data_IF_573596433080
#
_entry.id   IF_573596433080
#
_cell.length_a   1.000
_cell.length_b   1.000
_cell.length_c   1.000
_cell.angle_alpha   90.00
_cell.angle_beta   90.00
_cell.angle_gamma   90.00
#
_symmetry.space_group_name_H-M   'P 1'
#
loop_
_entity.id
_entity.type
_entity.pdbx_description
1 polymer ?
#
# COMPACT_ATOMS: atom_id res chain seq x y z
N UNK A 1 1.17 5.65 7.65
CA UNK A 1 0.22 7.38 7.98
C UNK A 1 -1.12 7.20 7.16
N UNK A 2 -2.07 7.42 8.57
CA UNK A 2 -3.39 7.67 8.19
C UNK A 2 -4.38 9.12 9.05
N UNK A 3 -5.08 9.63 8.76
CA UNK A 3 -5.89 10.44 9.77
C UNK A 3 -6.16 9.97 10.96
N UNK A 4 -5.45 11.23 12.36
CA UNK A 4 -5.60 10.11 13.54
C UNK A 4 -4.54 9.21 14.07
N UNK A 5 -3.48 8.80 13.58
CA UNK A 5 -2.90 7.90 13.65
C UNK A 5 -1.53 8.67 14.10
N UNK A 6 -1.52 8.51 15.59
CA UNK A 6 -0.29 9.44 16.62
C UNK A 6 0.64 8.20 16.75
N UNK A 7 0.85 6.73 16.28
CA UNK A 7 1.92 6.02 16.16
C UNK A 7 3.19 6.31 15.19
N UNK A 8 4.19 6.70 15.73
CA UNK A 8 5.56 6.63 14.80
C UNK A 8 5.71 4.97 14.04
N UNK A 9 5.90 5.22 12.68
CA UNK A 9 6.27 4.12 12.73
C UNK A 9 7.23 4.61 11.11
N UNK A 10 8.64 3.85 10.97
CA UNK A 10 9.48 4.22 10.28
C UNK A 10 9.24 4.14 8.66
N UNK A 11 8.14 3.32 8.33
CA UNK A 11 7.29 3.14 6.83
C UNK A 11 6.23 4.46 6.50
N UNK A 12 6.08 5.37 7.70
CA UNK A 12 5.13 6.04 7.45
C UNK A 12 5.78 7.65 7.56
N UNK A 13 6.65 7.55 6.37
CA UNK A 13 7.89 8.84 6.32
C UNK A 13 7.60 9.10 5.08
N UNK A 14 8.98 9.71 4.44
CA UNK A 14 9.52 9.96 3.18
C UNK A 14 9.91 8.96 2.67
N UNK A 15 10.79 8.19 2.45
CA UNK A 15 11.71 6.75 1.79
C UNK A 15 10.58 5.61 1.97
N UNK A 16 9.54 5.89 2.30
CA UNK A 16 8.57 4.53 1.77
C UNK A 16 7.08 4.87 1.16
N UNK A 17 6.72 4.58 0.02
CA UNK A 17 5.19 4.78 -0.38
C UNK A 17 4.39 3.51 0.13
N UNK A 18 3.22 4.00 0.45
CA UNK A 18 2.06 3.32 0.88
C UNK A 18 1.11 2.85 -0.39
N UNK A 19 1.31 1.19 -0.44
CA UNK A 19 0.07 1.37 -1.88
C UNK A 19 -1.03 0.57 -1.00
N UNK A 20 -2.32 0.18 -1.43
CA UNK A 20 -3.66 -0.40 -1.04
C UNK A 20 -3.88 -0.72 -2.15
N UNK A 21 -4.92 -1.94 -1.64
CA UNK A 21 -5.87 -2.54 -2.55
C UNK A 21 -5.42 -4.19 -3.23
N UNK A 22 -4.57 -4.24 -2.91
CA UNK A 22 -4.18 -5.71 -3.02
C UNK A 22 -3.48 -5.97 -4.49
N UNK A 23 -2.85 -6.71 -4.94
CA UNK A 23 -2.85 -7.29 -6.88
C UNK A 23 -3.62 -8.84 -6.88
N UNK A 24 -3.59 -9.02 -8.38
CA UNK A 24 -3.27 -10.55 -8.49
C UNK A 24 -2.99 -11.29 -7.71
N UNK A 25 -1.89 -10.93 -7.64
CA UNK A 25 -0.53 -11.95 -7.17
C UNK A 25 -0.78 -12.24 -5.84
N UNK A 26 -1.69 -11.76 -4.78
CA UNK A 26 -2.01 -11.88 -3.61
C UNK A 26 -2.52 -13.09 -3.35
N UNK A 27 -3.81 -13.54 -4.37
CA UNK A 27 -4.26 -14.56 -4.34
C UNK A 27 -3.49 -15.74 -4.51
N UNK A 28 -2.56 -15.89 -5.21
CA UNK A 28 -0.96 -16.69 -5.37
C UNK A 28 -0.46 -17.17 -4.86
N UNK A 29 -0.39 -16.47 -3.67
CA UNK A 29 0.83 -16.79 -2.02
C UNK A 29 0.38 -16.85 -1.10
N UNK A 30 -0.79 -15.92 -0.61
CA UNK A 30 -1.48 -15.41 0.58
C UNK A 30 -2.59 -15.81 0.87
N UNK A 31 -3.41 -16.49 0.05
CA UNK A 31 -5.19 -16.44 0.06
C UNK A 31 -5.75 -15.00 -0.54
N UNK A 32 -6.43 -15.40 -1.28
CA UNK A 32 -7.20 -13.76 -1.99
C UNK A 32 -7.90 -12.80 -1.03
N UNK A 33 -7.49 -12.14 -1.03
CA UNK A 33 -7.62 -10.45 -0.50
C UNK A 33 -6.86 -10.29 0.74
N UNK A 34 -5.37 -10.69 1.16
CA UNK A 34 -4.93 -10.60 2.70
C UNK A 34 -4.60 -9.33 2.21
N UNK A 35 -3.92 -8.58 1.35
CA UNK A 35 -3.52 -7.09 0.77
C UNK A 35 -4.80 -5.88 0.96
N UNK A 36 -5.75 -6.96 0.45
CA UNK A 36 -7.41 -6.19 0.51
C UNK A 36 -8.04 -5.42 1.41
N UNK A 37 -7.71 -5.98 2.55
CA UNK A 37 -8.36 -4.88 3.70
C UNK A 37 -8.38 -3.76 3.60
N UNK A 38 -8.83 -2.37 4.62
CA UNK A 38 -8.68 -1.22 4.49
C UNK A 38 -7.80 -0.93 4.92
N UNK A 39 -7.72 -1.83 6.15
CA UNK A 39 -6.40 -1.55 7.49
C UNK A 39 -5.04 -1.98 6.27
N UNK A 40 -5.06 -2.76 5.88
CA UNK A 40 -3.69 -3.10 5.24
C UNK A 40 -2.98 -1.76 4.61
N UNK A 41 -1.80 -1.71 5.10
CA UNK A 41 -0.91 -0.94 4.57
C UNK A 41 0.48 -1.02 4.13
N UNK A 42 0.44 -1.87 2.91
CA UNK A 42 1.83 -2.70 2.01
C UNK A 42 2.96 -1.00 1.76
N UNK A 43 3.84 -1.15 1.89
CA UNK A 43 4.78 0.24 1.77
C UNK A 43 6.04 -0.41 1.13
N UNK A 44 6.56 0.21 0.23
CA UNK A 44 7.78 0.05 -0.97
C UNK A 44 9.04 1.33 -0.80
N UNK A 45 9.69 1.13 -1.03
CA UNK A 45 10.76 2.77 -1.40
C UNK A 45 10.06 2.90 -2.92
N UNK A 46 10.65 4.05 -3.33
CA UNK A 46 10.09 4.55 -4.96
C UNK A 46 10.67 4.00 -6.01
N UNK A 47 11.89 3.37 -5.87
CA UNK A 47 12.98 2.81 -6.53
C UNK A 47 12.64 1.57 -7.14
N UNK A 48 11.68 0.48 -6.59
CA UNK A 48 10.81 -0.91 -6.89
C UNK A 48 9.95 -0.90 -7.97
N UNK A 49 10.31 -1.46 -8.81
CA UNK A 49 9.48 -1.89 -9.82
C UNK A 49 8.85 -3.21 -10.28
N UNK A 50 7.76 -2.79 -9.64
CA UNK A 50 6.60 -4.67 -10.00
C UNK A 50 5.24 -4.25 -10.79
N UNK A 51 4.69 -5.33 -11.85
CA UNK A 51 4.23 -5.35 -12.59
C UNK A 51 2.84 -5.33 -12.08
N UNK A 52 2.71 -5.78 -10.23
CA UNK A 52 1.27 -5.92 -9.78
C UNK A 52 1.20 -4.56 -9.27
N UNK A 53 1.76 -3.79 -9.80
CA UNK A 53 1.96 -1.96 -9.29
C UNK A 53 1.16 -1.39 -10.14
N UNK A 54 -0.01 -0.57 -9.73
CA UNK A 54 -1.12 0.61 -10.39
C UNK A 54 -1.05 1.34 -9.76
N UNK A 55 -1.87 2.46 -10.45
CA UNK A 55 -1.86 4.13 -10.02
C UNK A 55 -3.82 3.94 -9.94
N UNK A 56 -3.98 5.00 -9.04
CA UNK A 56 -5.11 5.54 -9.05
C UNK A 56 -5.12 6.78 -9.34
N UNK A 57 -5.87 7.48 -10.02
CA UNK A 57 -5.89 9.07 -10.21
C UNK A 57 -6.97 9.85 -9.56
N UNK A 58 -6.62 10.77 -8.40
CA UNK A 58 -7.29 11.53 -7.43
C UNK A 58 -7.09 12.99 -8.37
N UNK A 59 -8.71 13.38 -7.79
CA UNK A 59 -8.91 15.24 -8.01
C UNK A 59 -9.18 15.53 -6.59
N UNK A 60 -8.78 16.74 -6.34
CA UNK A 60 -9.41 17.38 -5.55
C UNK A 60 -11.14 17.75 -5.59
N UNK A 61 -11.33 18.06 -4.31
CA UNK A 61 -13.02 18.20 -3.56
C UNK A 61 -13.07 19.56 -5.04
#
# INVERSE_FOLDING_TARGET
PHPGNTVPKPEYGKDKRVLKGGSWFDCLSYGCGLSAPTFNRSFFTPEVRNNSFGFRCAKSP
#
